data_IF_383452412232
#
_entry.id   IF_383452412232
#
_cell.length_a   1.000
_cell.length_b   1.000
_cell.length_c   1.000
_cell.angle_alpha   90.00
_cell.angle_beta   90.00
_cell.angle_gamma   90.00
#
_symmetry.space_group_name_H-M   'P 1'
#
loop_
_entity.id
_entity.type
_entity.pdbx_description
1 polymer ?
#
# COMPACT_ATOMS: atom_id res chain seq x y z
N UNK A 1 2.99 39.08 2.21
CA UNK A 1 3.29 38.66 0.34
C UNK A 1 3.75 37.39 0.44
N UNK A 2 3.42 35.72 0.66
CA UNK A 2 4.04 35.04 1.16
C UNK A 2 4.82 34.21 -0.19
N UNK A 3 6.46 34.24 0.17
CA UNK A 3 7.23 33.73 -0.96
C UNK A 3 6.51 32.02 -1.13
N UNK A 4 5.92 32.08 -2.50
CA UNK A 4 5.52 31.20 -3.19
C UNK A 4 5.96 29.99 -3.36
N UNK A 5 6.24 28.91 -2.84
CA UNK A 5 6.87 27.49 -3.70
C UNK A 5 6.19 27.60 -5.30
N UNK A 6 7.40 27.44 -6.31
CA UNK A 6 7.20 27.47 -7.41
C UNK A 6 8.29 26.22 -7.84
N UNK A 7 7.34 25.00 -8.29
CA UNK A 7 7.67 23.68 -8.73
C UNK A 7 8.51 23.93 -10.15
N UNK A 8 8.45 25.08 -11.14
CA UNK A 8 9.05 25.14 -12.03
C UNK A 8 10.61 24.84 -12.16
N UNK A 9 10.78 26.00 -10.45
CA UNK A 9 12.38 26.52 -10.14
C UNK A 9 13.21 25.96 -9.28
N UNK A 10 12.33 25.31 -8.21
CA UNK A 10 12.92 24.36 -6.72
C UNK A 10 13.86 23.11 -7.01
N UNK A 11 14.69 23.61 -6.58
CA UNK A 11 15.50 21.95 -6.35
C UNK A 11 15.75 20.94 -5.13
N UNK A 12 14.90 21.01 -4.69
CA UNK A 12 14.16 20.10 -3.84
C UNK A 12 13.87 18.62 -4.13
N UNK A 13 14.69 17.77 -3.71
CA UNK A 13 14.82 16.63 -3.24
C UNK A 13 13.28 16.22 -2.64
N UNK A 14 12.16 15.56 -3.21
CA UNK A 14 11.17 15.40 -2.23
C UNK A 14 10.86 13.71 -1.76
N UNK A 15 11.48 13.66 -0.29
CA UNK A 15 11.37 11.88 0.40
C UNK A 15 10.15 11.86 0.68
N UNK A 16 9.74 10.43 0.24
CA UNK A 16 8.37 9.66 0.31
C UNK A 16 8.49 8.08 1.03
N UNK A 17 8.46 8.11 1.97
CA UNK A 17 8.01 7.09 2.84
C UNK A 17 7.36 6.20 2.54
N UNK A 18 7.42 4.75 1.96
CA UNK A 18 5.63 4.36 1.01
C UNK A 18 5.78 2.72 1.65
N UNK A 19 4.37 2.56 1.82
CA UNK A 19 4.06 0.64 2.16
C UNK A 19 4.34 0.15 0.60
N UNK A 20 5.10 -1.00 0.78
CA UNK A 20 5.20 -1.92 -0.93
C UNK A 20 3.75 -2.51 -1.16
N UNK A 21 2.68 -2.62 -0.97
CA UNK A 21 1.51 -2.88 -0.70
C UNK A 21 0.74 -2.07 -1.41
N UNK A 22 0.86 -0.99 -2.31
CA UNK A 22 0.11 -0.29 -3.08
C UNK A 22 -0.12 0.06 -4.40
N UNK A 23 -1.43 -0.89 -5.13
CA UNK A 23 -1.24 -0.58 -6.49
C UNK A 23 0.23 -0.24 -7.10
N UNK A 24 0.48 -1.46 -8.20
CA UNK A 24 2.16 -1.33 -8.70
C UNK A 24 2.15 -0.13 -9.43
N UNK A 25 1.37 0.29 -10.18
CA UNK A 25 1.21 2.06 -10.79
C UNK A 25 1.23 3.36 -10.04
N UNK A 26 0.92 3.21 -8.51
CA UNK A 26 0.60 4.32 -7.94
C UNK A 26 1.55 4.84 -7.87
N UNK A 27 2.86 4.84 -7.59
CA UNK A 27 4.12 5.49 -7.07
C UNK A 27 4.67 5.85 -7.93
N UNK A 28 5.03 5.09 -9.16
CA UNK A 28 5.27 5.31 -10.59
C UNK A 28 4.73 6.55 -10.75
N UNK A 29 2.87 6.34 -11.20
CA UNK A 29 2.60 7.92 -11.59
C UNK A 29 3.00 8.89 -10.64
N UNK A 30 2.99 9.21 -9.22
CA UNK A 30 3.25 10.07 -8.05
C UNK A 30 4.84 10.14 -8.87
N UNK A 31 5.75 9.60 -9.26
CA UNK A 31 6.81 10.31 -9.25
C UNK A 31 6.89 10.86 -10.84
N UNK A 32 6.15 10.11 -11.77
CA UNK A 32 6.32 10.79 -12.86
C UNK A 32 5.73 12.65 -13.09
N UNK A 33 4.17 12.51 -12.08
CA UNK A 33 3.95 13.61 -11.93
C UNK A 33 4.66 14.91 -11.16
N UNK A 34 5.54 13.98 -10.12
CA UNK A 34 6.19 15.55 -9.63
C UNK A 34 7.47 15.59 -10.04
N UNK A 35 8.05 15.01 -11.18
CA UNK A 35 9.25 15.14 -11.36
C UNK A 35 8.95 16.28 -13.11
N UNK A 36 7.81 15.69 -13.56
CA UNK A 36 7.07 16.55 -14.90
C UNK A 36 7.07 17.82 -14.20
N UNK A 37 6.54 18.38 -12.87
CA UNK A 37 6.51 20.00 -12.46
C UNK A 37 7.72 20.85 -12.71
N UNK A 38 9.00 20.25 -12.82
CA UNK A 38 10.03 20.92 -13.07
C UNK A 38 11.33 19.65 -12.90
N UNK A 39 12.51 20.32 -14.37
CA UNK A 39 13.54 19.65 -13.97
C UNK A 39 14.51 19.15 -13.14
N UNK A 40 14.89 20.09 -12.18
CA UNK A 40 15.26 20.25 -10.89
C UNK A 40 14.69 19.12 -9.82
N UNK A 41 13.84 19.02 -9.08
CA UNK A 41 13.61 17.96 -8.84
C UNK A 41 13.54 16.97 -9.10
N UNK A 42 13.83 16.38 -7.48
CA UNK A 42 14.53 14.80 -7.36
C UNK A 42 13.23 14.29 -6.28
N UNK A 43 12.85 13.24 -6.37
CA UNK A 43 11.97 12.21 -5.50
C UNK A 43 13.02 11.04 -5.69
N UNK A 44 12.79 10.60 -3.96
CA UNK A 44 13.09 9.67 -3.29
C UNK A 44 12.07 8.70 -2.69
N UNK A 45 12.19 7.55 -2.92
CA UNK A 45 11.07 6.43 -2.27
C UNK A 45 11.85 5.59 -1.67
N UNK A 46 11.83 5.20 -0.63
CA UNK A 46 11.88 4.59 0.58
C UNK A 46 10.90 3.00 1.09
N UNK A 47 11.13 2.25 2.06
CA UNK A 47 10.61 1.49 2.56
C UNK A 47 10.12 2.71 4.12
N UNK A 48 9.13 2.33 4.81
CA UNK A 48 8.67 2.26 6.12
C UNK A 48 9.33 1.45 6.57
N UNK A 49 10.63 2.28 7.19
CA UNK A 49 11.22 1.41 8.56
C UNK A 49 10.34 0.76 9.75
N UNK A 50 10.43 -0.16 9.87
CA UNK A 50 9.56 -0.53 11.65
C UNK A 50 10.43 0.01 12.78
N UNK A 51 11.49 -0.25 12.95
CA UNK A 51 12.02 0.28 13.99
C UNK A 51 12.82 2.31 13.92
N UNK A 52 12.05 2.83 12.51
CA UNK A 52 12.19 4.30 12.70
C UNK A 52 11.37 5.37 13.57
N UNK A 53 11.42 6.30 14.30
CA UNK A 53 10.53 6.70 14.49
C UNK A 53 9.86 7.80 12.84
N UNK A 54 9.53 7.33 12.52
CA UNK A 54 8.66 8.12 11.45
C UNK A 54 8.21 9.66 12.27
N UNK A 55 7.63 10.02 12.82
CA UNK A 55 7.31 11.19 13.92
C UNK A 55 8.22 12.40 13.68
N UNK A 56 9.45 11.55 14.97
CA UNK A 56 10.72 12.47 14.27
C UNK A 56 11.09 12.66 12.75
N UNK A 57 11.00 11.95 12.47
CA UNK A 57 11.79 11.77 10.37
C UNK A 57 11.33 13.10 10.02
N UNK A 58 9.56 12.92 10.04
CA UNK A 58 8.89 13.91 9.32
C UNK A 58 9.51 15.15 9.84
N UNK A 59 8.64 15.31 11.44
CA UNK A 59 9.64 16.44 12.10
C UNK A 59 10.65 17.37 11.50
N UNK A 60 11.71 16.17 11.63
CA UNK A 60 13.01 16.61 11.13
C UNK A 60 13.02 17.04 9.32
N UNK A 61 12.48 17.22 8.77
CA UNK A 61 12.49 16.70 7.33
C UNK A 61 13.03 16.14 6.40
N UNK A 62 13.39 14.67 7.30
CA UNK A 62 14.42 13.43 6.66
C UNK A 62 12.89 12.72 5.72
N UNK A 63 11.53 13.07 6.19
CA UNK A 63 10.76 12.29 4.85
C UNK A 63 9.79 13.69 5.08
N UNK A 64 9.36 13.67 4.02
CA UNK A 64 8.43 15.14 3.71
C UNK A 64 6.83 14.15 3.71
N UNK A 65 6.72 12.93 3.42
CA UNK A 65 5.38 12.24 3.68
C UNK A 65 5.63 10.88 3.58
N UNK A 66 4.59 10.27 4.35
CA UNK A 66 4.42 9.02 4.50
C UNK A 66 3.02 8.90 3.95
N UNK A 67 2.97 7.61 3.15
CA UNK A 67 1.78 6.71 2.35
C UNK A 67 1.66 5.57 3.00
N UNK A 68 0.82 5.03 3.46
CA UNK A 68 0.69 3.69 4.21
C UNK A 68 -0.78 2.99 4.37
N UNK A 69 -0.83 1.78 4.47
CA UNK A 69 -2.25 1.29 4.93
C UNK A 69 -1.71 0.43 6.07
N UNK A 70 -1.31 0.64 6.78
CA UNK A 70 -1.41 -0.08 8.59
C UNK A 70 -2.88 0.48 9.40
N UNK A 71 -3.47 -0.22 10.13
CA UNK A 71 -5.10 -0.17 10.40
C UNK A 71 -4.87 0.57 11.15
N UNK A 72 -3.80 0.87 12.07
CA UNK A 72 -3.87 1.98 12.43
C UNK A 72 -2.75 3.12 12.84
N UNK A 73 -3.35 3.96 11.87
CA UNK A 73 -2.20 5.28 11.66
C UNK A 73 -2.12 6.15 12.99
N UNK A 74 -1.00 6.71 13.54
CA UNK A 74 -0.62 7.64 13.91
C UNK A 74 -1.95 8.82 14.39
N UNK A 75 -1.90 9.36 15.73
CA UNK A 75 -3.14 10.36 16.13
C UNK A 75 -2.27 11.41 16.12
N UNK A 76 -0.90 11.17 16.55
CA UNK A 76 0.28 12.40 16.62
C UNK A 76 0.45 13.20 15.11
N UNK A 77 -0.16 12.15 13.78
CA UNK A 77 0.50 13.12 12.83
C UNK A 77 -0.92 13.20 12.19
N UNK A 78 -0.61 14.51 11.24
CA UNK A 78 -2.00 14.68 10.41
C UNK A 78 -2.39 13.29 9.02
N UNK A 79 -3.21 13.09 8.80
CA UNK A 79 -3.67 12.48 7.98
C UNK A 79 -4.54 13.14 6.82
N UNK A 80 -4.05 12.24 5.66
CA UNK A 80 -5.52 12.70 4.41
C UNK A 80 -5.71 11.09 3.93
N UNK A 81 -6.57 10.53 3.75
CA UNK A 81 -6.89 9.69 3.10
C UNK A 81 -7.14 10.00 1.48
N UNK A 82 -6.13 8.46 1.13
CA UNK A 82 -6.01 8.38 -0.49
C UNK A 82 -7.20 7.83 -1.54
N UNK A 83 -7.53 6.70 -0.73
CA UNK A 83 -8.09 5.85 -1.55
C UNK A 83 -8.76 4.50 -0.58
N UNK A 84 -9.69 3.79 -0.94
CA UNK A 84 -9.96 2.35 -0.14
C UNK A 84 -10.36 1.50 -0.95
N UNK A 85 -9.76 0.23 -0.59
CA UNK A 85 -9.73 -0.57 -2.36
C UNK A 85 -10.00 -2.09 -1.38
N UNK A 86 -10.85 -3.00 -2.38
CA UNK A 86 -11.51 -4.11 -1.75
C UNK A 86 -10.43 -5.08 -1.87
N UNK A 87 -10.58 -6.07 -0.41
CA UNK A 87 -9.62 -7.41 -0.28
C UNK A 87 -10.48 -8.38 -0.99
N UNK A 88 -9.46 -8.25 -1.60
CA UNK A 88 -9.53 -9.94 -2.23
C UNK A 88 -7.95 -11.05 -1.88
N UNK A 89 -8.90 -12.08 -2.69
CA UNK A 89 -7.87 -13.30 -2.81
C UNK A 89 -7.30 -13.56 -4.10
N UNK A 90 -5.97 -13.57 -4.34
CA UNK A 90 -4.96 -14.02 -5.48
C UNK A 90 -4.60 -15.29 -5.41
N UNK A 91 -5.08 -16.24 -6.74
CA UNK A 91 -4.59 -17.93 -6.57
C UNK A 91 -4.50 -17.90 -8.05
N UNK A 92 -2.89 -18.80 -7.93
CA UNK A 92 -2.84 -18.97 -9.71
C UNK A 92 -4.44 -19.97 -10.39
N UNK A 93 -4.33 -19.42 -11.49
CA UNK A 93 -5.50 -20.12 -12.77
C UNK A 93 -6.25 -21.85 -12.31
N UNK A 94 -4.96 -22.47 -12.57
CA UNK A 94 -5.07 -24.17 -11.91
C UNK A 94 -5.71 -24.15 -10.52
N UNK A 95 -5.78 -22.87 -9.37
CA UNK A 95 -6.15 -23.13 -8.18
C UNK A 95 -7.29 -24.65 -8.01
N UNK A 96 -7.68 -25.07 -6.94
CA UNK A 96 -8.38 -26.50 -7.32
C UNK A 96 -9.68 -25.71 -6.16
N UNK A 97 -9.65 -24.46 -6.04
CA UNK A 97 -11.04 -23.39 -5.35
C UNK A 97 -10.77 -22.25 -6.15
N UNK A 98 -10.57 -22.39 -7.73
CA UNK A 98 -10.57 -21.15 -8.49
C UNK A 98 -12.08 -20.68 -8.83
N UNK A 99 -12.83 -21.77 -8.74
CA UNK A 99 -14.25 -21.70 -9.30
C UNK A 99 -15.20 -20.81 -8.31
N UNK A 100 -14.75 -20.25 -6.87
CA UNK A 100 -15.42 -19.83 -6.19
C UNK A 100 -15.52 -18.26 -6.74
N UNK A 101 -16.45 -17.72 -6.16
CA UNK A 101 -17.03 -16.38 -6.47
C UNK A 101 -16.21 -15.41 -5.10
N UNK A 102 -16.47 -15.83 -4.06
CA UNK A 102 -16.15 -15.65 -2.71
C UNK A 102 -16.07 -16.75 -2.17
N UNK A 103 -14.54 -16.92 -1.39
CA UNK A 103 -14.20 -17.68 -0.04
C UNK A 103 -15.18 -17.53 1.28
N UNK A 104 -15.74 -18.41 2.16
CA UNK A 104 -16.50 -17.96 3.00
C UNK A 104 -15.28 -17.94 4.12
N UNK A 105 -15.19 -17.64 5.65
CA UNK A 105 -14.42 -17.53 6.27
C UNK A 105 -14.06 -18.62 6.75
N UNK A 106 -14.60 -20.04 7.10
CA UNK A 106 -14.54 -21.38 7.28
C UNK A 106 -13.51 -21.88 5.98
N UNK A 107 -13.72 -21.46 5.12
CA UNK A 107 -12.88 -21.97 4.05
C UNK A 107 -11.75 -21.61 3.80
N UNK A 108 -11.64 -20.14 4.28
CA UNK A 108 -10.44 -19.03 4.04
C UNK A 108 -9.31 -19.63 5.09
N UNK A 109 -9.78 -19.90 6.21
CA UNK A 109 -9.27 -20.41 7.59
C UNK A 109 -8.18 -21.61 7.18
N UNK A 110 -9.04 -22.55 6.15
CA UNK A 110 -8.15 -23.86 5.88
C UNK A 110 -7.71 -24.06 4.88
N UNK A 111 -7.38 -22.52 3.93
CA UNK A 111 -6.44 -22.51 2.90
C UNK A 111 -4.92 -22.85 3.59
N UNK A 112 -3.69 -22.96 2.78
CA UNK A 112 -2.84 -22.21 3.25
C UNK A 112 -2.57 -20.62 2.60
N UNK A 113 -1.53 -20.33 3.20
CA UNK A 113 -1.80 -18.52 3.40
C UNK A 113 -0.16 -18.61 2.82
N UNK A 114 0.36 -17.20 1.39
CA UNK A 114 1.44 -16.75 1.49
C UNK A 114 1.34 -15.13 2.17
N UNK A 115 2.56 -14.91 2.81
CA UNK A 115 1.73 -13.40 3.83
C UNK A 115 3.67 -12.63 3.46
N UNK A 116 3.16 -11.74 3.14
CA UNK A 116 4.58 -10.68 2.34
C UNK A 116 4.97 -9.67 3.93
N UNK A 117 5.95 -10.00 4.61
CA UNK A 117 6.55 -9.80 5.57
C UNK A 117 8.28 -9.06 5.72
N UNK A 118 8.33 -7.83 5.51
CA UNK A 118 9.45 -6.82 5.23
C UNK A 118 10.34 -6.50 6.49
N UNK A 119 9.77 -7.60 7.45
CA UNK A 119 10.79 -7.14 8.94
C UNK A 119 11.16 -8.42 9.43
N UNK A 120 12.77 -8.70 9.77
CA UNK A 120 12.96 -9.91 10.45
C UNK A 120 12.50 -10.52 11.44
N UNK A 121 11.39 -9.53 12.48
CA UNK A 121 10.90 -9.65 13.35
C UNK A 121 9.09 -10.10 12.87
N UNK A 122 8.31 -10.83 12.94
CA UNK A 122 6.95 -11.24 12.54
C UNK A 122 6.30 -10.18 13.11
N UNK A 123 5.65 -9.18 12.34
CA UNK A 123 4.74 -8.26 12.54
C UNK A 123 3.49 -9.01 12.00
N UNK A 124 1.77 -8.59 12.91
CA UNK A 124 0.90 -8.95 12.31
C UNK A 124 0.57 -7.85 11.28
N UNK A 125 0.50 -8.06 10.31
CA UNK A 125 0.02 -7.50 8.95
C UNK A 125 -1.21 -7.47 8.69
N UNK A 126 -1.86 -6.20 7.88
CA UNK A 126 -3.07 -5.75 8.31
C UNK A 126 -4.24 -6.85 8.47
N UNK A 127 -4.37 -7.80 7.49
CA UNK A 127 -5.23 -9.07 7.47
C UNK A 127 -5.15 -9.52 8.46
N UNK A 128 -4.07 -9.99 9.37
CA UNK A 128 -3.92 -10.99 10.05
C UNK A 128 -4.58 -10.23 11.50
N UNK A 129 -4.35 -8.94 11.82
CA UNK A 129 -4.68 -8.17 12.62
C UNK A 129 -6.36 -7.89 12.20
N UNK A 130 -6.79 -8.12 11.71
CA UNK A 130 -8.90 -8.05 11.21
C UNK A 130 -9.28 -9.17 11.52
N UNK A 131 -8.19 -10.26 11.33
CA UNK A 131 -9.01 -12.05 11.50
C UNK A 131 -8.55 -11.84 13.51
N UNK A 132 -7.73 -11.08 14.16
CA UNK A 132 -7.20 -11.72 15.26
C UNK A 132 -7.94 -10.77 16.40
N UNK A 133 -8.57 -9.88 15.82
CA UNK A 133 -10.19 -8.54 16.72
C UNK A 133 -10.95 -9.85 16.74
N UNK A 134 -11.45 -11.11 15.40
CA UNK A 134 -12.59 -11.59 15.67
C UNK A 134 -12.05 -13.08 16.59
N UNK A 135 -11.13 -12.97 16.75
CA UNK A 135 -10.14 -14.26 17.30
C UNK A 135 -9.59 -15.65 16.35
N UNK A 136 -9.50 -15.40 15.22
CA UNK A 136 -9.09 -15.74 14.07
C UNK A 136 -8.02 -15.40 13.39
N UNK A 137 -7.86 -16.94 12.95
CA UNK A 137 -6.08 -16.91 12.69
C UNK A 137 -5.45 -17.91 11.57
N UNK A 138 -5.27 -17.39 10.25
CA UNK A 138 -5.33 -18.27 9.15
C UNK A 138 -3.68 -19.02 9.38
N UNK A 139 -3.41 -19.96 8.46
CA UNK A 139 -2.70 -20.79 8.57
C UNK A 139 -1.40 -20.25 7.56
N UNK A 140 -0.50 -19.57 7.65
CA UNK A 140 0.94 -19.19 7.22
C UNK A 140 1.74 -20.63 6.92
N UNK A 141 1.78 -20.49 5.13
CA UNK A 141 2.36 -21.59 4.62
C UNK A 141 3.78 -20.79 4.35
N UNK A 142 4.26 -20.18 3.86
CA UNK A 142 4.69 -18.94 3.41
C UNK A 142 5.41 -17.58 4.09
N UNK A 143 6.49 -16.88 3.65
CA UNK A 143 6.70 -15.75 3.97
C UNK A 143 7.92 -15.07 3.20
N UNK A 144 7.41 -13.68 2.16
CA UNK A 144 8.51 -13.35 1.43
C UNK A 144 8.74 -12.18 2.00
N UNK A 145 9.92 -11.76 1.71
CA UNK A 145 10.42 -9.95 2.41
C UNK A 145 9.21 -8.93 1.36
N UNK A 146 9.49 -9.62 -0.32
CA UNK A 146 9.00 -7.78 -0.89
C UNK A 146 6.95 -8.88 -1.60
N UNK A 147 6.48 -7.48 -1.02
CA UNK A 147 5.38 -7.54 -2.05
C UNK A 147 4.86 -8.41 -3.14
N UNK A 148 5.58 -7.68 -4.14
CA UNK A 148 5.83 -8.01 -5.29
C UNK A 148 6.14 -9.32 -5.88
N UNK A 149 6.65 -10.01 -4.87
CA UNK A 149 7.25 -11.95 -5.17
C UNK A 149 6.18 -11.98 -4.91
N UNK A 150 5.08 -12.11 -4.54
CA UNK A 150 3.47 -12.75 -4.36
C UNK A 150 3.21 -13.73 -5.60
N UNK A 151 2.60 -12.79 -6.70
CA UNK A 151 2.08 -13.34 -8.16
C UNK A 151 2.94 -14.56 -8.09
N UNK A 152 4.40 -14.15 -8.68
CA UNK A 152 5.37 -15.45 -9.00
C UNK A 152 5.68 -16.48 -8.09
N UNK A 153 5.19 -16.56 -7.04
CA UNK A 153 5.27 -17.38 -5.66
C UNK A 153 3.94 -18.33 -6.37
N UNK A 154 2.61 -17.57 -6.16
CA UNK A 154 1.44 -17.85 -6.48
C UNK A 154 1.39 -19.08 -7.67
N UNK A 155 1.93 -18.60 -8.97
CA UNK A 155 2.44 -19.11 -10.21
C UNK A 155 2.74 -20.95 -10.38
N UNK A 156 3.31 -20.84 -8.63
CA UNK A 156 4.02 -22.51 -8.95
C UNK A 156 3.56 -22.97 -7.78
N UNK A 157 2.10 -22.41 -6.55
CA UNK A 157 2.29 -22.89 -5.39
C UNK A 157 0.52 -22.55 -5.61
N UNK A 158 -0.04 -23.84 -4.54
CA UNK A 158 -1.88 -23.82 -4.06
C UNK A 158 -1.66 -22.97 -2.94
N UNK A 159 -0.77 -22.21 -2.78
CA UNK A 159 -1.04 -20.69 -1.76
C UNK A 159 -1.95 -20.03 -2.44
N UNK A 160 -2.46 -18.94 -1.24
CA UNK A 160 -3.74 -17.67 -1.11
C UNK A 160 -2.76 -16.84 -0.73
N UNK A 161 -2.94 -15.53 -2.00
CA UNK A 161 -2.01 -14.11 -1.27
C UNK A 161 -3.72 -13.35 -0.95
N UNK A 162 -3.86 -12.77 0.09
CA UNK A 162 -4.57 -11.74 0.16
C UNK A 162 -4.52 -10.36 0.21
N UNK A 163 -4.52 -9.38 -0.51
CA UNK A 163 -4.62 -8.05 -0.61
C UNK A 163 -5.56 -6.93 -1.16
N UNK A 164 -5.22 -6.00 -1.39
CA UNK A 164 -6.10 -5.06 -2.29
C UNK A 164 -6.19 -5.35 -3.91
N UNK A 165 -7.43 -5.33 -4.26
CA UNK A 165 -8.21 -5.47 -5.78
C UNK A 165 -7.21 -4.96 -6.68
N UNK A 166 -6.62 -3.60 -6.76
CA UNK A 166 -5.90 -2.91 -7.76
C UNK A 166 -4.79 -3.63 -7.79
N UNK A 167 -3.92 -4.38 -6.95
CA UNK A 167 -2.88 -4.73 -6.94
C UNK A 167 -2.98 -6.09 -7.56
N UNK A 168 -4.08 -6.74 -7.17
CA UNK A 168 -4.41 -8.53 -7.61
C UNK A 168 -5.15 -8.07 -9.81
N UNK A 169 -5.52 -7.29 -9.94
CA UNK A 169 -5.99 -6.66 -11.23
C UNK A 169 -4.43 -6.35 -12.36
N UNK A 170 -3.81 -5.95 -11.37
CA UNK A 170 -2.31 -5.38 -12.16
C UNK A 170 -1.74 -6.82 -12.65
N UNK A 171 -1.55 -7.57 -11.67
CA UNK A 171 -0.80 -9.16 -11.75
C UNK A 171 -1.96 -9.69 -12.87
N UNK A 172 -3.03 -10.11 -12.64
CA UNK A 172 -4.09 -10.79 -13.30
C UNK A 172 -4.14 -10.11 -14.96
N UNK A 173 -4.16 -9.16 -15.29
CA UNK A 173 -3.96 -8.38 -16.84
C UNK A 173 -2.57 -8.97 -17.51
N UNK A 174 -1.75 -9.93 -16.72
CA UNK A 174 -0.60 -10.51 -17.56
C UNK A 174 0.09 -11.41 -17.00
N UNK A 175 -0.60 -12.46 -16.23
CA UNK A 175 -0.23 -13.48 -15.70
C UNK A 175 -1.58 -14.16 -15.28
N UNK A 176 -0.98 -15.71 -14.77
CA UNK A 176 -2.53 -16.87 -14.93
C UNK A 176 -2.73 -16.57 -13.43
N UNK A 177 -3.21 -15.33 -12.86
CA UNK A 177 -3.63 -15.51 -11.75
C UNK A 177 -5.20 -15.25 -12.05
N UNK A 178 -5.64 -15.52 -10.91
CA UNK A 178 -7.55 -15.66 -10.50
C UNK A 178 -7.97 -14.78 -9.36
N UNK A 179 -8.73 -13.61 -9.66
CA UNK A 179 -8.64 -12.88 -8.20
C UNK A 179 -10.26 -13.57 -7.72
N UNK A 180 -10.78 -14.15 -6.50
CA UNK A 180 -11.67 -14.32 -5.57
C UNK A 180 -11.82 -13.44 -4.74
N UNK A 181 -13.23 -13.16 -4.29
CA UNK A 181 -13.57 -12.27 -3.51
C UNK A 181 -13.19 -13.10 -2.02
N UNK A 182 -12.36 -11.96 -1.32
CA UNK A 182 -12.38 -12.40 0.23
C UNK A 182 -13.22 -12.74 0.72
N UNK A 183 -12.79 -13.31 2.46
CA UNK A 183 -14.43 -13.38 2.81
C UNK A 183 -14.94 -11.89 3.39
N UNK A 184 -16.37 -11.66 3.68
CA UNK A 184 -16.69 -10.40 4.33
C UNK A 184 -16.46 -9.90 5.59
N UNK A 185 -15.82 -10.57 6.53
CA UNK A 185 -15.38 -10.30 7.65
C UNK A 185 -14.12 -9.42 7.12
N UNK A 186 -13.06 -9.51 6.45
CA UNK A 186 -12.31 -8.79 6.01
C UNK A 186 -12.96 -7.42 5.49
N UNK A 187 -12.94 -6.24 5.76
CA UNK A 187 -13.12 -4.82 5.67
C UNK A 187 -11.89 -4.41 4.36
N UNK A 188 -12.44 -3.25 3.73
CA UNK A 188 -11.72 -3.00 2.55
C UNK A 188 -10.24 -2.40 2.82
N UNK A 189 -9.11 -2.04 2.53
CA UNK A 189 -8.08 -1.56 2.71
C UNK A 189 -8.23 -0.40 2.74
N UNK A 190 -7.61 0.43 3.68
CA UNK A 190 -7.57 2.24 3.70
C UNK A 190 -6.34 2.76 3.21
N UNK A 191 -5.99 3.50 2.33
CA UNK A 191 -4.41 3.94 2.02
C UNK A 191 -4.52 5.11 2.02
N UNK A 192 -3.76 5.68 2.54
CA UNK A 192 -3.78 6.99 3.33
C UNK A 192 -2.21 8.04 3.19
N UNK A 193 -2.66 9.13 3.58
CA UNK A 193 -0.52 9.59 3.56
C UNK A 193 -0.89 10.54 5.13
N UNK A 194 0.54 10.72 5.62
CA UNK A 194 0.57 11.04 6.31
C UNK A 194 1.78 12.18 6.43
N UNK A 195 1.66 13.35 7.22
CA UNK A 195 2.51 14.44 7.44
C UNK A 195 2.88 15.14 8.39
N UNK A 196 3.40 15.56 9.47
CA UNK A 196 4.00 16.12 10.50
C UNK A 196 3.36 17.56 10.65
N UNK A 197 2.96 18.03 11.70
CA UNK A 197 1.90 19.36 12.18
C UNK A 197 2.79 20.53 11.53
N UNK A 198 3.80 20.45 11.82
CA UNK A 198 5.08 21.39 11.34
C UNK A 198 4.81 21.49 10.01
N UNK A 199 4.90 21.06 9.11
CA UNK A 199 4.88 20.93 7.46
C UNK A 199 3.41 21.17 7.06
N UNK A 200 2.85 21.11 7.64
CA UNK A 200 1.05 21.53 7.07
C UNK A 200 0.95 22.56 6.50
N UNK A 201 1.33 23.99 6.99
CA UNK A 201 1.05 24.98 6.17
C UNK A 201 2.36 25.29 4.94
N UNK A 202 3.44 24.59 5.48
CA UNK A 202 4.30 24.84 4.02
C UNK A 202 4.19 24.68 2.99
N UNK A 203 4.18 25.33 1.69
CA UNK A 203 3.80 25.30 0.25
C UNK A 203 4.48 24.12 -0.53
N UNK A 204 5.30 23.49 -0.06
CA UNK A 204 6.23 22.62 -0.98
C UNK A 204 5.25 21.61 -0.52
N UNK A 205 5.07 21.40 0.61
CA UNK A 205 4.28 20.31 1.63
C UNK A 205 3.25 19.70 0.94
N UNK A 206 2.39 21.03 1.00
CA UNK A 206 0.73 21.11 0.28
C UNK A 206 1.16 20.48 -0.88
N UNK A 207 1.94 21.07 -1.61
CA UNK A 207 1.65 20.65 -3.07
C UNK A 207 2.06 19.35 -3.52
N UNK A 208 3.19 19.03 -2.35
CA UNK A 208 3.37 17.57 -2.74
C UNK A 208 2.10 16.61 -2.46
N UNK A 209 1.61 16.78 -1.28
CA UNK A 209 0.31 16.16 -1.03
C UNK A 209 -0.55 16.63 -1.76
N UNK A 210 -0.69 17.27 -2.29
CA UNK A 210 -1.69 17.74 -3.56
C UNK A 210 -1.27 16.85 -5.00
N UNK A 211 -0.52 16.34 -5.55
CA UNK A 211 0.11 15.31 -6.40
C UNK A 211 0.31 14.60 -6.40
N UNK A 212 0.57 13.99 -4.75
CA UNK A 212 0.12 12.39 -4.15
C UNK A 212 -1.40 12.21 -4.55
N UNK A 213 -2.21 13.36 -4.22
CA UNK A 213 -3.91 12.85 -4.00
C UNK A 213 -4.62 12.66 -5.03
N UNK A 214 -4.06 13.88 -5.91
CA UNK A 214 -4.32 14.19 -7.56
C UNK A 214 -4.02 12.64 -8.41
N UNK A 215 -3.07 11.88 -8.06
CA UNK A 215 -2.91 10.41 -8.78
C UNK A 215 -3.90 9.46 -7.59
N UNK A 216 -4.54 9.47 -6.36
CA UNK A 216 -5.16 9.11 -5.95
C UNK A 216 -6.70 8.84 -6.41
N UNK A 217 -6.85 10.10 -6.76
CA UNK A 217 -8.35 10.48 -7.35
C UNK A 217 -8.24 10.07 -8.99
N UNK A 218 -7.04 9.83 -9.79
CA UNK A 218 -6.96 9.54 -10.93
C UNK A 218 -7.04 7.76 -11.13
N UNK A 219 -7.06 7.59 -10.40
CA UNK A 219 -7.14 5.61 -9.89
C UNK A 219 -8.61 5.16 -10.43
N UNK A 220 -8.47 4.34 -12.04
CA UNK A 220 -9.37 4.01 -12.32
C UNK A 220 -10.57 3.31 -11.40
N UNK A 221 -12.09 3.44 -11.55
CA UNK A 221 -13.26 3.57 -10.73
C UNK A 221 -12.88 1.73 -10.45
N UNK A 222 -12.89 0.57 -9.43
CA UNK A 222 -12.95 -0.78 -9.51
C UNK A 222 -14.35 -1.13 -10.40
N UNK A 223 -14.58 -1.91 -10.84
CA UNK A 223 -15.58 -3.15 -11.39
C UNK A 223 -16.00 -3.42 -10.73
#
# INVERSE_FOLDING_TARGET
AGTGFDPASTERAFVIASADSLAPTFLPEVIARVTAAGSRIAVHVRPIDPASDIAQALDAGHIDLVVSNEPRPREDLRLGTLYTDEVVCMLRAGHPFVQERRFSLARYLRMRHLVPHAAAVPRTGPIDGELAKTGYQRQIAATVPEFNLAPYVLTRSDLVFTTARRFAEHYAATMPIVIVRAPSELPPMRFYQLWHERSHASPASRWLREQVGAVAQALPKLA
#
